data_IF_706583741726
#
_entry.id   IF_706583741726
#
_cell.length_a   1.000
_cell.length_b   1.000
_cell.length_c   1.000
_cell.angle_alpha   90.00
_cell.angle_beta   90.00
_cell.angle_gamma   90.00
#
_symmetry.space_group_name_H-M   'P 1'
#
loop_
_entity.id
_entity.type
_entity.pdbx_description
1 polymer ?
#
# COMPACT_ATOMS: atom_id res chain seq x y z
N UNK A 1 23.46 -8.89 15.82
CA UNK A 1 24.84 -9.32 15.88
C UNK A 1 25.25 -9.07 17.59
N UNK A 2 24.25 -9.27 18.47
CA UNK A 2 24.56 -9.67 19.57
C UNK A 2 23.91 -11.22 19.50
N UNK A 3 25.06 -11.96 19.42
CA UNK A 3 25.23 -12.97 19.39
C UNK A 3 25.19 -13.75 20.76
N UNK A 4 24.98 -13.08 21.86
CA UNK A 4 25.14 -13.36 23.17
C UNK A 4 23.61 -14.22 23.46
N UNK A 5 22.67 -14.05 23.24
CA UNK A 5 21.47 -14.48 23.47
C UNK A 5 19.87 -14.59 22.31
N UNK A 6 20.18 -15.17 21.61
CA UNK A 6 19.50 -15.86 20.90
C UNK A 6 19.19 -17.42 21.46
N UNK A 7 18.24 -17.18 22.90
CA UNK A 7 18.06 -18.72 23.21
C UNK A 7 17.98 -19.17 22.27
N UNK A 8 18.25 -20.43 22.65
CA UNK A 8 18.42 -21.98 21.59
C UNK A 8 17.15 -21.97 20.67
N UNK A 9 15.68 -21.54 21.87
CA UNK A 9 14.29 -21.97 21.04
C UNK A 9 14.04 -20.41 20.16
N UNK A 10 15.30 -19.73 19.64
CA UNK A 10 14.66 -18.77 18.59
C UNK A 10 15.76 -19.18 17.45
N UNK A 11 16.09 -19.97 17.58
CA UNK A 11 17.38 -20.23 16.09
C UNK A 11 16.77 -21.29 14.94
N UNK A 12 15.71 -21.36 15.42
CA UNK A 12 14.80 -22.18 14.25
C UNK A 12 13.75 -21.60 13.77
N UNK A 13 13.64 -20.36 14.39
CA UNK A 13 12.25 -18.94 13.55
C UNK A 13 12.92 -18.59 12.54
N UNK A 14 12.73 -18.43 11.54
CA UNK A 14 12.66 -17.74 10.15
C UNK A 14 11.78 -15.93 9.95
N UNK A 15 12.37 -15.38 9.98
CA UNK A 15 11.75 -13.88 9.54
C UNK A 15 11.33 -13.50 7.82
N UNK A 16 10.12 -13.17 7.93
CA UNK A 16 9.92 -12.45 7.02
C UNK A 16 9.33 -11.30 6.79
N UNK A 17 10.12 -10.47 5.74
CA UNK A 17 9.05 -8.81 6.07
C UNK A 17 8.91 -8.56 4.73
N UNK A 18 7.32 -8.25 4.19
CA UNK A 18 6.79 -7.92 3.80
C UNK A 18 6.58 -6.61 3.09
N UNK A 19 6.92 -5.84 1.90
CA UNK A 19 7.14 -4.78 1.89
C UNK A 19 5.96 -3.91 0.82
N UNK A 20 5.15 -3.79 1.77
CA UNK A 20 3.41 -2.70 0.97
C UNK A 20 3.79 -1.57 0.11
N UNK A 21 4.52 -0.52 0.99
CA UNK A 21 4.82 0.84 0.08
C UNK A 21 6.30 0.85 0.95
N UNK A 22 7.23 0.86 0.03
CA UNK A 22 8.78 1.42 -0.16
C UNK A 22 8.70 2.72 0.87
N UNK A 23 7.98 3.90 0.76
CA UNK A 23 7.92 4.73 0.90
C UNK A 23 8.44 4.81 2.40
N UNK A 24 7.53 4.14 3.31
CA UNK A 24 7.56 4.01 4.41
C UNK A 24 8.62 3.57 4.72
N UNK A 25 9.97 4.24 4.94
CA UNK A 25 11.15 3.84 5.50
C UNK A 25 11.10 3.18 7.14
N UNK A 26 10.67 4.22 7.75
CA UNK A 26 10.47 4.22 9.40
C UNK A 26 11.94 5.66 9.46
N UNK A 27 12.48 6.70 9.25
CA UNK A 27 13.60 6.77 9.32
C UNK A 27 13.24 8.27 10.24
N UNK A 28 14.28 8.15 11.28
CA UNK A 28 14.29 8.81 12.46
C UNK A 28 15.75 8.98 13.16
N UNK A 29 16.06 10.19 13.76
CA UNK A 29 17.39 10.23 14.61
C UNK A 29 18.06 9.19 15.17
N UNK A 30 19.23 8.86 15.58
CA UNK A 30 19.83 7.78 16.09
C UNK A 30 19.47 7.51 17.79
N UNK A 31 19.13 8.95 17.88
CA UNK A 31 18.94 8.44 19.34
C UNK A 31 17.79 7.57 19.90
N UNK A 32 16.84 7.64 18.58
CA UNK A 32 15.56 6.76 18.85
C UNK A 32 16.09 5.42 19.61
N UNK A 33 17.08 4.53 18.67
CA UNK A 33 17.45 3.24 19.37
C UNK A 33 17.69 2.81 20.61
N UNK A 34 18.42 3.95 21.38
CA UNK A 34 18.40 3.79 23.04
C UNK A 34 16.59 4.08 23.36
N UNK A 35 16.35 5.62 23.36
CA UNK A 35 14.97 5.70 23.78
C UNK A 35 13.72 5.18 23.37
N UNK A 36 13.55 4.84 22.19
CA UNK A 36 12.27 3.79 22.09
C UNK A 36 12.63 2.34 21.74
N UNK A 37 13.68 1.85 21.60
CA UNK A 37 14.13 0.48 21.54
C UNK A 37 14.71 -0.18 22.21
N UNK A 38 15.39 0.85 23.13
CA UNK A 38 16.31 -0.21 24.13
C UNK A 38 17.66 -0.91 23.59
N UNK A 39 17.97 -0.57 22.34
CA UNK A 39 18.70 -1.18 21.61
C UNK A 39 20.26 -0.24 21.56
N UNK A 40 21.40 -0.95 21.81
CA UNK A 40 22.85 -0.15 21.63
C UNK A 40 23.17 0.88 20.46
N UNK A 41 23.48 1.68 20.41
CA UNK A 41 23.92 2.89 19.55
C UNK A 41 25.07 2.30 18.36
N UNK A 42 25.41 0.77 18.61
CA UNK A 42 26.24 0.22 18.03
C UNK A 42 25.88 -0.52 16.52
N UNK A 43 24.41 -0.65 16.81
CA UNK A 43 23.33 -1.09 15.61
C UNK A 43 23.57 0.16 14.32
N UNK A 44 23.71 1.40 14.69
CA UNK A 44 23.60 2.20 14.00
C UNK A 44 25.59 2.04 13.24
N UNK A 45 26.37 1.90 13.77
CA UNK A 45 27.90 1.87 13.55
C UNK A 45 28.38 1.05 12.57
N UNK A 46 27.96 -0.43 12.34
CA UNK A 46 28.19 -0.54 10.97
C UNK A 46 27.45 -0.21 9.92
N UNK A 47 26.79 0.52 9.95
CA UNK A 47 25.91 0.81 8.84
C UNK A 47 24.31 -0.06 8.07
N UNK A 48 24.45 -0.97 9.08
CA UNK A 48 23.09 -1.92 9.15
C UNK A 48 21.86 -1.25 9.15
N UNK A 49 21.60 -0.07 9.75
CA UNK A 49 20.58 -0.12 9.93
C UNK A 49 20.26 2.24 9.66
N UNK A 50 21.96 2.45 9.67
CA UNK A 50 21.95 3.81 9.52
C UNK A 50 22.25 4.23 7.96
N UNK A 51 21.26 5.45 7.48
CA UNK A 51 21.44 5.57 5.92
C UNK A 51 21.11 7.39 5.99
N UNK A 52 22.36 8.02 4.98
CA UNK A 52 22.18 9.36 5.53
C UNK A 52 22.30 9.95 6.55
N UNK A 53 22.94 9.64 7.64
CA UNK A 53 22.57 10.11 8.74
C UNK A 53 21.34 9.73 9.97
N UNK A 54 21.03 9.37 9.14
CA UNK A 54 19.38 8.72 9.98
C UNK A 54 19.60 7.22 10.25
N UNK A 55 18.73 6.62 11.34
CA UNK A 55 18.53 5.56 11.15
C UNK A 55 16.90 4.94 10.34
N UNK A 56 17.46 4.11 9.51
CA UNK A 56 16.58 3.66 8.84
C UNK A 56 15.96 2.12 9.06
N UNK A 57 14.69 1.78 9.69
CA UNK A 57 14.09 0.61 10.46
C UNK A 57 13.80 -0.33 9.29
N UNK A 58 13.36 0.26 7.98
CA UNK A 58 13.43 -0.74 6.90
C UNK A 58 14.45 -1.34 6.29
N UNK A 59 15.60 -0.20 6.12
CA UNK A 59 17.04 -0.81 5.64
C UNK A 59 17.62 -2.01 6.15
N UNK A 60 17.18 -1.69 7.68
CA UNK A 60 17.52 -2.73 9.06
C UNK A 60 17.02 -4.29 8.44
N UNK A 61 15.24 -3.77 8.07
CA UNK A 61 14.69 -5.25 8.55
C UNK A 61 15.01 -5.87 6.96
N UNK A 62 15.27 -5.18 6.11
CA UNK A 62 15.32 -6.00 4.70
C UNK A 62 16.91 -6.72 4.84
N UNK A 63 17.66 -6.02 5.56
CA UNK A 63 19.20 -6.77 5.65
C UNK A 63 19.13 -8.13 6.38
N UNK A 64 18.77 -8.02 7.23
CA UNK A 64 18.47 -8.59 8.70
C UNK A 64 17.28 -10.15 8.26
N UNK A 65 16.08 -9.90 7.51
CA UNK A 65 15.20 -10.41 7.64
C UNK A 65 15.88 -12.11 6.67
N UNK A 66 15.49 -12.92 6.92
CA UNK A 66 15.38 -14.61 6.19
C UNK A 66 14.79 -14.64 4.69
N UNK A 67 14.10 -13.47 4.13
CA UNK A 67 13.49 -13.67 3.21
C UNK A 67 12.84 -12.07 3.15
N UNK A 68 12.01 -11.77 1.62
CA UNK A 68 12.02 -10.56 1.94
C UNK A 68 10.35 -11.00 0.56
N UNK A 69 9.53 -10.40 0.85
CA UNK A 69 8.29 -10.04 -0.69
C UNK A 69 7.99 -8.72 -1.01
N UNK A 70 7.60 -8.60 -1.97
CA UNK A 70 7.53 -7.30 -2.21
C UNK A 70 5.92 -7.75 -2.42
N UNK A 71 4.71 -6.46 -2.38
CA UNK A 71 3.34 -7.15 -3.09
C UNK A 71 2.63 -7.33 -4.80
N UNK A 72 3.54 -7.63 -5.56
CA UNK A 72 3.75 -8.28 -6.58
C UNK A 72 5.31 -8.47 -7.02
N UNK A 73 4.94 -9.62 -8.10
CA UNK A 73 6.39 -9.62 -8.86
C UNK A 73 6.36 -8.48 -10.09
N UNK A 74 5.84 -7.86 -10.25
CA UNK A 74 6.25 -6.05 -11.48
C UNK A 74 7.30 -5.94 -10.10
N UNK A 75 6.63 -5.49 -8.60
CA UNK A 75 7.05 -4.37 -7.58
C UNK A 75 8.28 -4.30 -7.08
N UNK A 76 8.17 -6.26 -6.97
CA UNK A 76 9.62 -6.98 -6.54
C UNK A 76 11.10 -6.43 -7.78
N UNK A 77 10.50 -6.34 -8.91
CA UNK A 77 11.85 -5.67 -9.74
C UNK A 77 11.78 -4.36 -9.78
N UNK A 78 10.50 -3.89 -10.35
CA UNK A 78 10.50 -2.11 -9.86
C UNK A 78 11.18 -1.65 -8.48
N UNK A 79 11.84 -2.12 -7.31
CA UNK A 79 11.76 -2.06 -6.62
C UNK A 79 13.44 -1.93 -6.62
N UNK A 80 14.24 -2.71 -7.34
CA UNK A 80 15.65 -2.92 -8.13
C UNK A 80 16.03 -1.66 -8.54
N UNK A 81 15.13 -0.45 -8.91
CA UNK A 81 15.64 0.49 -9.67
C UNK A 81 15.69 1.51 -8.85
N UNK A 82 16.17 2.81 -9.35
CA UNK A 82 16.18 4.13 -8.86
C UNK A 82 14.58 4.54 -8.69
N UNK A 83 14.62 4.74 -9.42
CA UNK A 83 12.99 5.82 -9.63
C UNK A 83 11.99 5.46 -8.53
N UNK A 84 11.87 3.59 -8.31
CA UNK A 84 10.73 3.40 -7.32
C UNK A 84 11.03 2.65 -6.01
N UNK A 85 12.77 2.91 -6.06
CA UNK A 85 13.40 2.56 -4.41
C UNK A 85 13.33 3.23 -3.78
N UNK A 86 12.78 4.59 -3.51
CA UNK A 86 13.42 5.89 -2.69
C UNK A 86 14.88 5.40 -2.24
N UNK A 87 15.95 5.39 -2.67
CA UNK A 87 17.09 5.22 -2.73
C UNK A 87 17.21 3.88 -1.53
N UNK A 88 16.67 2.98 -1.84
CA UNK A 88 16.63 1.61 -1.17
C UNK A 88 17.41 0.73 -2.62
N UNK A 89 17.56 0.95 -3.53
CA UNK A 89 17.40 0.32 -4.95
C UNK A 89 19.10 -0.48 -5.19
N UNK A 90 19.74 -0.14 -4.34
CA UNK A 90 21.40 -0.48 -3.90
C UNK A 90 20.80 -1.66 -2.87
N UNK A 91 20.45 -1.61 -1.82
CA UNK A 91 19.98 -2.50 -1.29
C UNK A 91 18.93 -3.41 -1.68
N UNK A 92 18.00 -3.33 -2.55
CA UNK A 92 17.32 -4.35 -2.93
C UNK A 92 17.88 -5.06 -4.21
N UNK A 93 18.87 -4.79 -4.99
CA UNK A 93 19.65 -5.48 -5.47
C UNK A 93 20.13 -6.55 -4.66
N UNK A 94 21.15 -6.22 -3.80
CA UNK A 94 22.33 -6.89 -3.23
C UNK A 94 21.45 -7.71 -2.72
N UNK A 95 19.89 -7.17 -1.88
CA UNK A 95 19.04 -8.67 -1.21
C UNK A 95 18.60 -9.27 -2.69
N UNK A 96 18.46 -9.39 -3.33
CA UNK A 96 17.41 -9.85 -4.73
C UNK A 96 17.59 -11.47 -4.80
N UNK A 97 18.64 -11.88 -4.09
CA UNK A 97 18.60 -13.55 -3.84
C UNK A 97 17.37 -14.05 -2.90
N UNK A 98 16.65 -12.93 -1.92
CA UNK A 98 15.78 -13.51 -1.19
C UNK A 98 14.53 -12.48 -1.33
N UNK A 99 14.20 -12.08 -2.13
CA UNK A 99 14.00 -10.75 -3.24
C UNK A 99 12.53 -11.25 -3.75
N UNK A 100 11.38 -11.76 -3.25
CA UNK A 100 10.17 -12.44 -4.15
C UNK A 100 8.91 -10.98 -4.16
N UNK A 101 8.09 -11.96 -5.08
CA UNK A 101 6.97 -10.72 -5.31
C UNK A 101 5.59 -11.70 -4.93
N UNK A 102 4.70 -11.56 -3.94
CA UNK A 102 3.29 -11.95 -3.66
C UNK A 102 1.99 -11.32 -3.47
N UNK A 103 1.53 -11.15 -4.75
CA UNK A 103 -0.10 -10.72 -5.11
C UNK A 103 -0.67 -10.70 -3.87
N UNK A 104 -1.45 -9.57 -3.15
CA UNK A 104 -2.54 -9.40 -2.31
C UNK A 104 -3.38 -10.56 -2.48
N UNK A 105 -3.70 -11.01 -1.96
CA UNK A 105 -5.43 -11.86 -1.81
C UNK A 105 -6.47 -10.76 -1.51
N UNK A 106 -7.41 -10.99 -2.53
CA UNK A 106 -9.04 -10.90 -2.07
C UNK A 106 -9.72 -11.87 -0.89
N UNK A 107 -10.78 -10.74 -0.52
CA UNK A 107 -11.53 -12.04 0.39
C UNK A 107 -12.86 -11.57 -0.34
N UNK A 108 -12.73 -13.29 -1.69
CA UNK A 108 -14.05 -13.03 -2.02
C UNK A 108 -14.99 -13.25 -1.78
N UNK A 109 -15.68 -13.79 -0.28
CA UNK A 109 -16.64 -13.96 0.75
C UNK A 109 -17.22 -13.03 0.81
N UNK A 110 -16.10 -11.74 1.08
CA UNK A 110 -16.76 -10.27 1.64
C UNK A 110 -16.78 -9.80 0.36
N UNK A 111 -16.37 -9.44 -0.50
CA UNK A 111 -16.85 -8.70 -1.79
C UNK A 111 -17.68 -9.58 -3.07
N UNK A 112 -18.36 -10.54 -2.53
CA UNK A 112 -19.10 -11.05 -3.41
C UNK A 112 -20.56 -10.57 -3.60
N UNK A 113 -20.62 -9.96 -4.74
CA UNK A 113 -21.95 -8.86 -5.23
C UNK A 113 -23.19 -10.13 -4.94
N UNK A 114 -23.14 -10.85 -5.15
CA UNK A 114 -24.56 -11.97 -5.54
C UNK A 114 -25.04 -12.35 -3.74
N UNK A 115 -24.06 -11.89 -2.83
CA UNK A 115 -23.92 -12.25 -1.65
C UNK A 115 -24.21 -10.68 -0.06
N UNK A 116 -23.67 -9.47 -0.76
CA UNK A 116 -23.52 -8.76 -0.33
C UNK A 116 -24.96 -8.12 0.07
N UNK A 117 -24.70 -8.21 1.65
CA UNK A 117 -26.11 -7.36 2.29
C UNK A 117 -26.36 -5.70 2.34
N UNK A 118 -24.84 -5.45 1.86
CA UNK A 118 -24.57 -3.99 2.24
C UNK A 118 -24.91 -3.38 0.57
N UNK A 119 -25.50 -3.71 -0.45
CA UNK A 119 -25.91 -3.13 -1.28
C UNK A 119 -27.30 -3.37 -1.77
N UNK A 120 -27.74 -2.39 -2.75
CA UNK A 120 -29.26 -2.08 -2.73
C UNK A 120 -30.17 -3.28 -3.74
N UNK A 121 -29.02 -4.19 -4.42
CA UNK A 121 -29.61 -4.97 -4.75
C UNK A 121 -28.52 -6.16 -4.98
N UNK A 122 -28.29 -7.63 -5.14
CA UNK A 122 -27.48 -8.42 -5.09
C UNK A 122 -27.41 -8.21 -6.95
N UNK A 123 -26.22 -8.86 -7.73
CA UNK A 123 -25.77 -9.53 -9.39
C UNK A 123 -25.03 -9.98 -8.75
N UNK A 124 -24.60 -10.89 -10.07
CA UNK A 124 -23.70 -11.61 -10.39
C UNK A 124 -23.29 -11.44 -12.13
N UNK A 125 -22.10 -12.27 -12.08
CA UNK A 125 -22.08 -11.63 -14.14
C UNK A 125 -22.75 -12.78 -14.83
N UNK A 126 -23.86 -13.37 -14.43
CA UNK A 126 -25.16 -14.41 -14.97
C UNK A 126 -26.36 -13.22 -14.78
N UNK A 127 -26.06 -12.60 -13.86
CA UNK A 127 -27.45 -11.66 -14.15
C UNK A 127 -26.63 -10.16 -13.48
N UNK A 128 -26.45 -9.51 -14.27
CA UNK A 128 -26.52 -8.02 -13.69
C UNK A 128 -27.54 -7.23 -13.89
N UNK A 129 -28.77 -7.06 -13.78
CA UNK A 129 -30.02 -6.44 -13.03
C UNK A 129 -30.07 -5.64 -11.56
N UNK A 130 -29.37 -6.21 -10.83
CA UNK A 130 -28.82 -5.32 -9.87
C UNK A 130 -28.41 -4.02 -10.41
N UNK A 131 -27.34 -4.39 -10.71
CA UNK A 131 -26.42 -2.88 -11.16
C UNK A 131 -27.03 -1.64 -11.36
N UNK A 132 -28.10 -1.55 -12.07
CA UNK A 132 -29.01 -0.89 -12.26
C UNK A 132 -29.65 -0.16 -10.67
N UNK A 133 -30.20 -0.87 -9.89
CA UNK A 133 -30.64 -0.50 -8.45
C UNK A 133 -29.69 0.08 -7.65
N UNK A 134 -28.30 -0.55 -7.77
CA UNK A 134 -27.33 0.14 -7.28
C UNK A 134 -26.95 1.34 -7.33
N UNK A 135 -26.58 1.41 -8.75
CA UNK A 135 -26.52 3.46 -8.95
C UNK A 135 -27.53 3.94 -8.88
N UNK A 136 -28.86 3.35 -8.81
CA UNK A 136 -30.11 4.37 -8.67
C UNK A 136 -29.57 4.93 -6.47
N UNK A 137 -29.65 3.73 -6.06
CA UNK A 137 -29.34 4.08 -4.83
C UNK A 137 -28.07 4.86 -4.24
N UNK A 138 -27.06 4.68 -4.87
CA UNK A 138 -25.42 5.63 -4.89
C UNK A 138 -25.80 6.76 -5.41
N UNK A 139 -26.50 7.15 -6.57
CA UNK A 139 -26.92 8.78 -7.17
C UNK A 139 -28.02 9.21 -6.01
N UNK A 140 -28.71 8.64 -5.23
CA UNK A 140 -29.80 9.24 -4.04
C UNK A 140 -28.94 9.40 -2.82
N UNK A 141 -28.01 8.77 -2.47
CA UNK A 141 -27.09 8.67 -1.29
C UNK A 141 -26.28 10.12 -1.45
N UNK A 142 -25.54 10.18 -2.61
CA UNK A 142 -24.49 11.39 -3.13
C UNK A 142 -25.94 12.38 -3.80
N UNK A 143 -27.04 12.57 -3.59
CA UNK A 143 -27.67 13.54 -3.65
C UNK A 143 -27.18 14.17 -5.11
N UNK A 144 -27.15 12.90 -6.17
CA UNK A 144 -26.59 12.95 -7.56
C UNK A 144 -28.47 13.23 -8.16
N UNK A 145 -28.78 13.46 -9.75
CA UNK A 145 -29.40 12.84 -10.35
C UNK A 145 -29.56 12.20 -10.97
N UNK A 146 -30.48 11.60 -10.65
CA UNK A 146 -31.26 9.91 -11.11
C UNK A 146 -30.73 9.72 -12.68
N UNK A 147 -29.95 9.65 -13.39
CA UNK A 147 -29.75 9.21 -14.60
C UNK A 147 -29.16 8.03 -14.95
N UNK A 148 -30.18 6.94 -15.90
CA UNK A 148 -29.82 5.80 -15.84
C UNK A 148 -28.93 5.36 -16.49
N UNK A 149 -28.84 6.28 -17.77
CA UNK A 149 -27.66 5.84 -18.89
C UNK A 149 -26.64 6.78 -18.36
N UNK A 150 -26.31 7.94 -18.00
CA UNK A 150 -25.01 8.70 -17.35
C UNK A 150 -24.21 7.63 -16.53
N UNK A 151 -22.50 7.41 -17.32
CA UNK A 151 -22.39 6.85 -16.26
C UNK A 151 -21.62 7.63 -14.76
N UNK A 152 -21.36 6.57 -13.86
CA UNK A 152 -20.59 6.99 -12.46
C UNK A 152 -19.33 6.62 -13.05
N UNK A 153 -18.59 7.77 -12.24
CA UNK A 153 -16.89 7.59 -12.50
C UNK A 153 -16.84 7.59 -10.49
N UNK A 154 -16.47 7.17 -9.94
CA UNK A 154 -15.98 6.29 -8.94
C UNK A 154 -14.45 6.33 -8.10
N UNK A 155 -14.17 6.98 -7.56
CA UNK A 155 -12.70 7.24 -6.95
C UNK A 155 -12.77 6.63 -5.30
N UNK A 156 -12.15 5.85 -5.33
CA UNK A 156 -12.32 5.34 -3.64
C UNK A 156 -10.92 5.41 -3.33
N UNK A 157 -10.04 6.07 -2.17
CA UNK A 157 -8.90 6.24 -2.31
C UNK A 157 -8.49 6.72 -1.24
N UNK A 158 -7.28 6.92 -0.60
CA UNK A 158 -6.69 7.48 0.24
C UNK A 158 -6.70 8.75 -0.75
N UNK A 159 -7.00 10.50 0.03
CA UNK A 159 -6.83 11.49 -1.02
C UNK A 159 -5.33 11.95 -0.55
N UNK A 160 -4.14 11.39 -1.03
CA UNK A 160 -3.02 11.59 -0.85
C UNK A 160 -1.81 11.73 -2.58
N UNK A 161 -1.05 12.49 -2.55
CA UNK A 161 -0.80 12.66 -4.07
C UNK A 161 -0.25 11.28 -4.67
N UNK A 162 0.71 10.06 -4.26
CA UNK A 162 0.45 8.74 -4.72
C UNK A 162 -0.01 8.21 -5.00
N UNK A 163 -1.91 8.61 -5.19
CA UNK A 163 -3.05 8.00 -5.87
C UNK A 163 -3.63 8.80 -6.83
N UNK A 164 -2.12 9.99 -7.67
CA UNK A 164 -2.89 10.13 -8.50
C UNK A 164 -3.96 11.07 -8.87
N UNK A 165 -4.52 11.56 -7.38
CA UNK A 165 -5.93 13.12 -7.02
C UNK A 165 -5.10 14.26 -8.23
N UNK A 166 -4.05 14.83 -8.03
CA UNK A 166 -2.99 15.49 -9.14
C UNK A 166 -3.65 15.63 -10.15
N UNK A 167 -3.34 14.05 -10.92
CA UNK A 167 -3.75 14.06 -11.93
C UNK A 167 -5.46 14.78 -12.41
N UNK A 168 -6.18 13.87 -11.65
CA UNK A 168 -7.87 13.61 -11.92
C UNK A 168 -7.99 15.52 -11.32
N UNK A 169 -7.35 16.16 -10.28
CA UNK A 169 -7.42 18.02 -10.59
C UNK A 169 -7.24 18.54 -11.78
N UNK A 170 -6.07 18.20 -12.26
CA UNK A 170 -5.96 18.61 -13.51
C UNK A 170 -6.57 19.07 -14.91
N UNK A 171 -7.24 17.19 -14.81
CA UNK A 171 -8.55 17.25 -15.79
C UNK A 171 -9.91 17.17 -15.59
N UNK A 172 -9.67 18.01 -14.43
CA UNK A 172 -11.21 17.47 -13.89
C UNK A 172 -12.59 18.46 -14.57
N UNK A 173 -12.13 19.80 -15.01
CA UNK A 173 -12.83 20.70 -15.85
C UNK A 173 -13.08 19.55 -17.18
N UNK A 174 -12.19 19.34 -17.79
CA UNK A 174 -12.83 18.68 -18.91
C UNK A 174 -13.33 17.11 -18.86
N UNK A 175 -13.17 16.71 -18.08
CA UNK A 175 -14.35 16.13 -17.72
C UNK A 175 -15.58 16.03 -16.61
N UNK A 176 -15.39 17.24 -16.52
CA UNK A 176 -17.07 17.67 -16.02
C UNK A 176 -17.65 17.84 -17.32
N UNK A 177 -17.43 18.24 -18.65
CA UNK A 177 -17.91 18.47 -19.77
C UNK A 177 -18.32 17.00 -20.51
N UNK A 178 -17.91 16.10 -20.04
CA UNK A 178 -18.65 14.73 -20.41
C UNK A 178 -19.79 14.63 -19.82
N UNK A 179 -20.72 13.59 -20.39
CA UNK A 179 -21.82 12.80 -20.00
C UNK A 179 -21.97 12.61 -18.67
N UNK A 180 -21.27 12.48 -17.43
CA UNK A 180 -20.81 11.99 -16.46
C UNK A 180 -21.48 12.27 -15.49
N UNK A 181 -20.75 11.40 -13.78
CA UNK A 181 -20.92 11.93 -12.77
C UNK A 181 -19.95 11.30 -12.36
N UNK A 182 -19.25 12.19 -11.47
CA UNK A 182 -18.19 11.97 -10.29
C UNK A 182 -18.29 11.77 -8.73
N UNK A 183 -17.60 10.64 -8.11
CA UNK A 183 -18.07 10.39 -6.77
C UNK A 183 -16.68 10.10 -6.19
N UNK A 184 -16.14 11.17 -5.55
CA UNK A 184 -14.61 10.89 -4.61
C UNK A 184 -15.59 10.67 -3.37
N UNK A 185 -14.90 9.33 -2.87
CA UNK A 185 -14.94 8.77 -1.28
C UNK A 185 -13.31 8.58 -1.12
N UNK A 186 -12.65 9.57 0.31
CA UNK A 186 -11.46 9.33 0.58
C UNK A 186 -11.78 10.14 1.63
N UNK A 187 -10.29 9.93 2.51
CA UNK A 187 -10.05 11.05 3.66
C UNK A 187 -8.28 11.19 2.96
N UNK A 188 -8.16 12.61 3.69
CA UNK A 188 -6.60 13.24 2.95
C UNK A 188 -6.14 13.81 4.47
N UNK A 189 -4.94 14.68 4.39
CA UNK A 189 -4.36 15.51 5.20
C UNK A 189 -5.24 16.50 5.27
N UNK A 190 -5.69 17.29 6.32
CA UNK A 190 -6.13 18.69 6.09
C UNK A 190 -4.81 19.46 6.04
N UNK A 191 -4.64 20.02 4.98
CA UNK A 191 -3.98 21.53 4.50
C UNK A 191 -4.32 22.40 4.95
#
# INVERSE_FOLDING_TARGET
>A
KDDGVREDRFRSIRTVLSVHNIEYQGRYNPQVLGDLFGLDHGWADDGTILMDGDVNLLKGAILCADAVNAVSPTYANELKTPYFAHRLDGIMRRCGYKLSGVLNGIDIKRYDPATDPHIAANYSVGDMSGKQADKAELQRLTGLRQEPYVPIVGMVSRLVSHKGLDLVCEVLHDMMELPMQLVVLGKGDRK
#
